data_IF_300106664082
#
_entry.id   IF_300106664082
#
_cell.length_a   1.000
_cell.length_b   1.000
_cell.length_c   1.000
_cell.angle_alpha   90.00
_cell.angle_beta   90.00
_cell.angle_gamma   90.00
#
_symmetry.space_group_name_H-M   'P 1'
#
loop_
_entity.id
_entity.type
_entity.pdbx_description
1 polymer ?
#
# COMPACT_ATOMS: atom_id res chain seq x y z
N UNK A 1 58.23 30.30 12.41
CA UNK A 1 58.01 31.86 12.14
C UNK A 1 56.81 32.68 13.09
N UNK A 2 57.09 32.90 14.01
CA UNK A 2 56.45 34.47 14.06
C UNK A 2 55.25 34.80 14.59
N UNK A 3 54.88 34.71 15.54
CA UNK A 3 55.01 35.88 16.62
C UNK A 3 53.92 37.23 15.98
N UNK A 4 52.78 37.78 17.10
CA UNK A 4 52.45 37.84 17.97
C UNK A 4 50.77 38.56 18.60
N UNK A 5 50.75 38.14 19.82
CA UNK A 5 50.62 39.02 21.18
C UNK A 5 50.48 39.90 20.97
N UNK A 6 49.13 40.22 21.92
CA UNK A 6 48.79 41.96 22.82
C UNK A 6 47.25 42.01 22.92
N UNK A 7 46.82 41.59 23.93
CA UNK A 7 47.19 42.15 25.25
C UNK A 7 46.51 43.61 25.32
N UNK A 8 45.31 43.88 26.67
CA UNK A 8 44.53 44.51 27.00
C UNK A 8 43.73 44.43 28.28
N UNK A 9 44.50 44.53 30.09
CA UNK A 9 44.59 45.41 30.66
C UNK A 9 42.63 45.54 31.13
N UNK A 10 42.87 44.81 32.35
CA UNK A 10 41.76 45.22 33.57
C UNK A 10 41.47 46.54 33.43
N UNK A 11 40.33 47.04 33.94
CA UNK A 11 39.84 48.09 34.92
C UNK A 11 38.71 48.15 35.57
N UNK A 12 38.72 48.49 36.55
CA UNK A 12 37.63 47.95 37.72
C UNK A 12 37.03 49.13 37.81
N UNK A 13 35.45 48.65 38.16
CA UNK A 13 34.67 49.72 38.49
C UNK A 13 33.99 49.34 39.62
N UNK A 14 33.86 50.86 40.39
CA UNK A 14 34.21 50.73 41.90
C UNK A 14 32.37 50.45 42.72
N UNK A 15 31.72 50.11 43.36
CA UNK A 15 30.65 49.99 44.35
C UNK A 15 30.09 50.93 44.75
N UNK A 16 28.76 51.82 44.37
CA UNK A 16 28.34 53.07 45.08
C UNK A 16 27.77 52.32 46.73
N UNK A 17 28.01 53.27 47.49
CA UNK A 17 27.61 53.25 48.63
C UNK A 17 26.12 53.20 49.41
N UNK A 18 25.73 52.64 50.06
CA UNK A 18 24.58 52.18 50.78
C UNK A 18 23.85 52.83 51.41
N UNK A 19 22.44 53.17 50.86
CA UNK A 19 21.54 54.20 51.34
C UNK A 19 21.08 54.42 52.73
N UNK A 20 20.67 55.01 53.27
CA UNK A 20 20.44 55.40 54.84
C UNK A 20 18.77 55.22 54.94
N UNK A 21 18.69 55.61 56.12
CA UNK A 21 16.84 55.02 56.41
C UNK A 21 16.60 56.64 56.28
N UNK A 22 15.54 56.09 56.35
CA UNK A 22 14.46 57.13 56.37
C UNK A 22 13.46 57.19 57.76
N UNK A 23 13.11 58.24 58.21
CA UNK A 23 12.28 58.86 59.73
C UNK A 23 10.76 57.99 59.54
N UNK A 24 10.25 57.86 61.05
CA UNK A 24 8.90 57.72 61.09
C UNK A 24 8.08 58.76 60.64
N UNK A 25 6.91 58.57 60.24
CA UNK A 25 5.57 59.35 60.25
C UNK A 25 4.87 58.75 59.73
N UNK A 26 3.79 59.27 61.29
CA UNK A 26 2.30 58.35 61.04
C UNK A 26 1.39 58.44 59.82
N UNK A 27 0.29 57.77 59.74
CA UNK A 27 -0.58 57.95 58.80
C UNK A 27 -1.06 56.80 58.53
N UNK A 28 -2.53 56.14 59.21
CA UNK A 28 -2.95 55.49 58.72
C UNK A 28 -4.55 55.84 57.72
N UNK A 29 -4.56 55.09 56.49
CA UNK A 29 -5.87 55.29 56.13
C UNK A 29 -6.35 53.67 55.54
N UNK A 30 -6.98 53.26 55.68
CA UNK A 30 -7.33 51.77 55.15
C UNK A 30 -8.18 51.96 53.85
N UNK A 31 -7.83 51.68 52.94
CA UNK A 31 -8.22 51.54 51.55
C UNK A 31 -8.35 49.86 50.83
N UNK A 32 -9.43 49.35 51.57
CA UNK A 32 -9.82 48.39 51.03
C UNK A 32 -10.15 48.09 49.55
N UNK A 33 -8.89 48.04 48.70
CA UNK A 33 -9.22 47.30 47.36
C UNK A 33 -9.06 46.42 46.95
N UNK A 34 -10.10 45.71 47.25
CA UNK A 34 -10.31 43.90 47.35
C UNK A 34 -10.52 43.83 45.49
N UNK A 35 -9.63 42.84 45.45
CA UNK A 35 -9.26 42.47 43.69
C UNK A 35 -10.61 41.76 43.45
N UNK A 36 -11.41 42.91 42.72
CA UNK A 36 -12.44 42.02 42.02
C UNK A 36 -12.09 41.83 40.66
N UNK A 37 -10.91 41.92 40.23
CA UNK A 37 -10.10 41.67 38.70
C UNK A 37 -9.70 40.07 39.36
N UNK A 38 -9.64 39.60 40.33
CA UNK A 38 -9.35 38.09 40.49
C UNK A 38 -10.55 37.22 39.92
N UNK A 39 -11.90 37.49 40.22
CA UNK A 39 -13.35 36.69 40.24
C UNK A 39 -13.29 36.42 38.81
N UNK A 40 -12.98 37.90 37.80
CA UNK A 40 -13.52 38.01 36.79
C UNK A 40 -12.24 37.13 35.98
N UNK A 41 -11.11 36.89 36.27
CA UNK A 41 -9.90 36.33 35.35
C UNK A 41 -10.18 34.62 35.98
N UNK A 42 -10.52 34.16 37.20
CA UNK A 42 -10.73 32.95 37.42
C UNK A 42 -11.82 32.65 36.45
N UNK A 43 -13.30 33.19 36.70
CA UNK A 43 -14.22 33.08 35.89
C UNK A 43 -14.30 32.77 34.75
N UNK A 44 -13.39 33.55 33.63
CA UNK A 44 -12.51 33.23 32.62
C UNK A 44 -11.99 31.62 32.50
N UNK A 45 -11.41 31.76 33.10
CA UNK A 45 -10.77 30.41 33.15
C UNK A 45 -11.21 29.26 32.98
N UNK A 46 -12.54 29.25 34.16
CA UNK A 46 -13.14 28.24 34.36
C UNK A 46 -14.43 27.87 33.24
N UNK A 47 -14.94 29.11 32.38
CA UNK A 47 -15.27 29.20 31.32
C UNK A 47 -14.71 28.78 30.16
N UNK A 48 -12.98 28.77 30.02
CA UNK A 48 -12.51 28.11 29.22
C UNK A 48 -12.33 26.80 29.33
N UNK A 49 -12.00 26.42 30.55
CA UNK A 49 -11.64 25.08 30.82
C UNK A 49 -12.89 24.50 30.62
N UNK A 50 -14.30 24.71 30.87
CA UNK A 50 -15.74 24.15 30.90
C UNK A 50 -16.03 24.01 28.56
N UNK A 51 -15.24 24.86 28.14
CA UNK A 51 -15.66 24.82 26.63
C UNK A 51 -14.49 23.78 26.39
N UNK A 52 -12.99 23.75 26.90
CA UNK A 52 -12.68 22.61 26.40
C UNK A 52 -12.90 21.14 27.22
N UNK A 53 -13.29 20.80 28.31
CA UNK A 53 -14.29 20.03 28.45
C UNK A 53 -15.51 19.21 28.30
N UNK A 54 -16.03 20.06 26.75
CA UNK A 54 -17.00 19.91 25.86
C UNK A 54 -16.74 19.30 24.79
N UNK A 55 -15.37 19.89 24.52
CA UNK A 55 -14.77 19.32 23.06
C UNK A 55 -14.59 17.79 23.28
N UNK A 56 -15.04 16.95 24.09
CA UNK A 56 -14.37 15.71 23.83
C UNK A 56 -15.05 14.79 22.66
N UNK A 57 -14.09 13.62 23.02
CA UNK A 57 -14.15 12.97 21.46
C UNK A 57 -15.56 12.57 20.78
N UNK A 58 -16.53 13.26 20.26
CA UNK A 58 -17.66 12.93 19.78
C UNK A 58 -17.35 12.46 18.45
N UNK A 59 -16.50 12.22 17.68
CA UNK A 59 -16.31 11.94 16.56
C UNK A 59 -16.01 10.70 15.62
N UNK A 60 -15.99 9.69 16.33
CA UNK A 60 -15.60 8.18 16.15
C UNK A 60 -17.04 7.13 16.60
N UNK A 61 -17.65 7.85 17.46
CA UNK A 61 -19.10 6.94 17.54
C UNK A 61 -19.64 6.51 16.82
N UNK A 62 -20.51 7.83 15.62
CA UNK A 62 -21.14 7.81 14.53
C UNK A 62 -20.38 7.35 13.35
N UNK A 63 -19.41 7.09 13.07
CA UNK A 63 -18.73 6.70 12.25
C UNK A 63 -19.37 5.15 11.33
N UNK A 64 -19.47 5.15 10.29
CA UNK A 64 -19.88 6.18 8.62
C UNK A 64 -21.49 6.87 8.94
N UNK A 65 -21.94 8.09 8.55
CA UNK A 65 -23.10 8.71 8.95
C UNK A 65 -23.62 8.92 7.44
N UNK A 66 -22.55 8.65 6.36
CA UNK A 66 -22.98 9.41 5.09
C UNK A 66 -21.85 7.93 4.05
N UNK A 67 -22.21 8.15 2.53
CA UNK A 67 -21.51 7.50 1.78
C UNK A 67 -20.15 7.50 1.81
N UNK A 68 -19.38 6.41 1.76
CA UNK A 68 -18.14 6.26 1.46
C UNK A 68 -17.98 6.18 0.23
N UNK A 69 -16.78 6.95 -0.45
CA UNK A 69 -16.36 6.72 -1.62
C UNK A 69 -14.84 6.03 -1.65
N UNK A 70 -15.07 4.80 -2.43
CA UNK A 70 -14.16 3.89 -2.30
C UNK A 70 -13.51 3.71 -3.73
N UNK A 71 -11.88 3.88 -3.86
CA UNK A 71 -11.16 4.31 -5.32
C UNK A 71 -10.35 2.87 -5.52
N UNK A 72 -10.17 2.69 -6.47
CA UNK A 72 -9.62 1.31 -7.25
C UNK A 72 -8.85 1.97 -8.35
N UNK A 73 -7.37 1.40 -8.43
CA UNK A 73 -6.38 1.62 -9.62
C UNK A 73 -6.62 0.58 -10.40
N UNK A 74 -7.75 0.00 -10.81
CA UNK A 74 -7.95 -0.63 -12.30
C UNK A 74 -9.41 -0.04 -12.71
N UNK A 75 -9.44 -0.58 -14.44
CA UNK A 75 -10.69 -0.20 -14.48
C UNK A 75 -11.69 -1.09 -14.13
N UNK A 76 -12.88 -0.84 -15.05
CA UNK A 76 -13.79 -1.58 -14.21
C UNK A 76 -14.26 -2.50 -14.86
N UNK A 77 -14.79 -4.17 -13.60
CA UNK A 77 -14.71 -5.25 -13.83
C UNK A 77 -13.53 -6.34 -13.64
N UNK A 78 -12.20 -4.57 -13.52
CA UNK A 78 -11.03 -5.58 -12.99
C UNK A 78 -10.93 -6.14 -11.47
N UNK A 79 -10.12 -6.68 -11.01
CA UNK A 79 -10.19 -7.77 -10.18
C UNK A 79 -10.73 -6.75 -8.64
N UNK A 80 -9.34 -5.98 -8.68
CA UNK A 80 -10.31 -4.80 -7.69
C UNK A 80 -11.52 -4.28 -7.55
N UNK A 81 -11.82 -3.48 -8.45
CA UNK A 81 -13.54 -2.95 -8.54
C UNK A 81 -14.24 -4.05 -8.02
N UNK A 82 -14.17 -5.42 -9.10
CA UNK A 82 -15.37 -6.45 -8.51
C UNK A 82 -15.28 -7.38 -7.08
N UNK A 83 -13.79 -6.53 -6.44
CA UNK A 83 -13.68 -7.12 -4.96
C UNK A 83 -14.15 -6.33 -4.54
N UNK A 84 -14.03 -4.64 -4.15
CA UNK A 84 -14.70 -3.87 -3.96
C UNK A 84 -15.82 -3.28 -3.73
N UNK A 85 -16.46 -4.01 -4.74
CA UNK A 85 -18.16 -3.96 -4.97
C UNK A 85 -18.41 -5.04 -4.34
N UNK A 86 -17.81 -6.05 -4.44
CA UNK A 86 -18.47 -7.36 -2.91
C UNK A 86 -18.46 -6.97 -1.31
N UNK A 87 -16.99 -6.19 -1.60
CA UNK A 87 -17.05 -5.94 0.08
C UNK A 87 -17.32 -4.48 0.36
N UNK A 88 -18.21 -3.62 -0.59
CA UNK A 88 -19.23 -2.72 -0.32
C UNK A 88 -20.73 -3.23 0.03
N UNK A 89 -20.85 -4.36 -0.51
CA UNK A 89 -22.01 -4.33 0.18
C UNK A 89 -21.96 -5.66 0.79
N UNK A 90 -20.89 -5.56 1.48
CA UNK A 90 -20.94 -6.71 2.95
C UNK A 90 -20.93 -5.69 3.88
N UNK A 91 -20.16 -4.22 3.47
CA UNK A 91 -20.54 -3.21 4.25
C UNK A 91 -21.33 -2.17 4.24
N UNK A 92 -22.09 -2.45 3.43
CA UNK A 92 -23.43 -1.55 3.47
C UNK A 92 -24.32 -2.32 4.56
N UNK A 93 -24.26 -3.99 4.51
CA UNK A 93 -25.40 -4.47 5.60
C UNK A 93 -24.67 -4.45 6.99
N UNK A 94 -23.87 -4.20 7.21
CA UNK A 94 -23.24 -3.29 8.60
C UNK A 94 -23.77 -2.03 9.20
N UNK A 95 -23.14 -1.59 7.85
CA UNK A 95 -22.74 -0.04 8.54
C UNK A 95 -24.16 1.03 8.30
N UNK A 96 -24.88 0.22 6.43
CA UNK A 96 -26.52 0.75 6.36
C UNK A 96 -25.66 2.04 5.40
N UNK A 97 -24.71 2.29 5.34
CA UNK A 97 -24.04 3.29 4.45
C UNK A 97 -23.77 2.86 3.13
N UNK A 98 -23.91 3.19 1.97
CA UNK A 98 -23.43 2.84 0.64
C UNK A 98 -21.79 3.40 0.36
N UNK A 99 -21.10 2.10 -0.27
CA UNK A 99 -19.71 2.23 -0.92
C UNK A 99 -19.82 2.81 -2.04
N UNK A 100 -19.57 3.98 -2.73
CA UNK A 100 -19.53 4.32 -4.29
C UNK A 100 -18.11 4.14 -4.85
N UNK A 101 -17.94 3.07 -5.51
CA UNK A 101 -16.47 2.29 -6.17
C UNK A 101 -16.80 3.25 -7.46
N UNK A 102 -15.19 3.80 -7.25
CA UNK A 102 -14.54 4.91 -8.02
C UNK A 102 -13.52 4.11 -9.09
N UNK A 103 -13.40 3.95 -10.26
CA UNK A 103 -12.04 3.39 -10.83
C UNK A 103 -11.40 4.99 -11.35
N UNK A 104 -10.15 4.80 -11.07
CA UNK A 104 -8.93 5.77 -11.23
C UNK A 104 -8.06 5.17 -11.94
N UNK A 105 -8.08 3.76 -13.43
CA UNK A 105 -6.73 3.64 -14.03
C UNK A 105 -5.59 4.31 -14.46
N UNK A 106 -4.70 3.80 -14.65
CA UNK A 106 -3.38 4.24 -15.41
C UNK A 106 -2.47 4.84 -14.63
N UNK A 107 -1.11 5.15 -15.24
CA UNK A 107 0.09 5.66 -14.85
C UNK A 107 0.74 4.33 -14.11
N UNK A 108 0.68 3.27 -14.24
CA UNK A 108 1.15 2.12 -13.74
C UNK A 108 0.53 1.98 -12.26
N UNK A 109 -0.86 2.25 -12.31
CA UNK A 109 -1.57 2.43 -11.00
C UNK A 109 -1.53 3.67 -10.20
N UNK A 110 -0.81 4.67 -10.36
CA UNK A 110 -0.37 5.41 -9.38
C UNK A 110 -1.31 6.99 -9.48
N UNK A 111 -2.26 6.64 -10.67
CA UNK A 111 -3.11 7.66 -10.91
C UNK A 111 -4.56 7.97 -9.87
N UNK A 112 -5.18 6.77 -9.35
CA UNK A 112 -5.73 5.88 -8.33
C UNK A 112 -5.04 6.09 -7.23
N UNK A 113 -3.84 5.97 -7.03
CA UNK A 113 -2.72 5.77 -5.68
C UNK A 113 -2.92 7.32 -5.22
N UNK A 114 -2.98 8.22 -6.46
CA UNK A 114 -2.45 9.53 -5.91
C UNK A 114 -3.70 10.43 -5.75
N UNK A 115 -4.80 9.90 -6.26
CA UNK A 115 -6.53 10.63 -5.85
C UNK A 115 -6.12 10.23 -4.50
N UNK A 116 -5.88 9.11 -3.88
CA UNK A 116 -6.36 8.64 -2.83
C UNK A 116 -5.19 8.84 -1.60
N UNK A 117 -4.07 9.96 -1.91
CA UNK A 117 -3.10 10.61 -1.23
C UNK A 117 -3.81 12.15 -1.09
N UNK A 118 -4.48 12.78 -2.17
CA UNK A 118 -5.50 13.70 -2.03
C UNK A 118 -6.50 14.35 -1.66
N UNK A 119 -7.08 12.96 -1.08
CA UNK A 119 -8.49 13.01 -0.47
C UNK A 119 -8.21 13.45 0.95
N UNK A 120 -9.59 14.17 1.27
CA UNK A 120 -9.92 14.57 2.90
C UNK A 120 -9.61 13.21 3.58
N UNK A 121 -8.37 13.02 5.19
CA UNK A 121 -8.66 12.45 5.97
C UNK A 121 -9.62 12.27 6.85
N UNK A 122 -10.46 12.31 6.23
CA UNK A 122 -11.74 12.03 7.35
C UNK A 122 -12.58 10.75 7.56
N UNK A 123 -11.78 9.47 6.78
CA UNK A 123 -12.48 8.37 6.60
C UNK A 123 -13.10 7.93 5.09
N UNK A 124 -13.92 9.14 4.90
CA UNK A 124 -15.16 8.57 4.01
C UNK A 124 -14.48 8.63 2.03
N UNK A 125 -13.24 8.59 2.43
CA UNK A 125 -12.30 7.84 0.99
C UNK A 125 -11.40 6.93 1.96
N UNK A 126 -12.02 5.43 1.06
CA UNK A 126 -10.95 4.31 1.13
C UNK A 126 -10.42 4.11 -0.27
N UNK A 127 -9.40 3.59 -0.14
CA UNK A 127 -8.47 2.79 -1.30
C UNK A 127 -7.90 1.52 -0.91
N UNK A 128 -8.64 0.96 -2.69
CA UNK A 128 -7.60 -0.14 -2.56
C UNK A 128 -6.56 0.04 -3.25
N UNK A 129 -5.74 -0.53 -2.96
CA UNK A 129 -4.09 0.01 -3.75
C UNK A 129 -3.33 -1.71 -3.57
N UNK A 130 -2.58 -1.70 -4.57
CA UNK A 130 -1.49 -2.93 -4.58
C UNK A 130 -0.21 -3.15 -4.56
N UNK A 131 0.66 -3.58 -4.33
CA UNK A 131 2.24 -3.38 -4.52
C UNK A 131 2.92 -2.17 -4.94
N UNK A 132 2.87 -2.59 -6.21
CA UNK A 132 3.25 -1.94 -7.47
C UNK A 132 3.52 0.06 -7.42
N UNK A 133 2.25 0.65 -6.95
CA UNK A 133 2.45 1.90 -6.53
C UNK A 133 3.07 2.56 -5.10
N UNK A 134 2.87 1.50 -3.95
CA UNK A 134 2.84 1.83 -2.80
C UNK A 134 4.70 1.37 -2.73
N UNK A 135 5.16 0.33 -2.81
CA UNK A 135 6.53 -0.44 -2.78
C UNK A 135 7.16 -0.10 -4.09
N UNK A 136 7.34 -0.05 -5.30
CA UNK A 136 8.11 -0.89 -6.25
C UNK A 136 8.25 0.49 -7.21
N UNK A 137 7.27 1.47 -7.74
CA UNK A 137 7.31 2.38 -8.58
C UNK A 137 7.97 3.57 -8.39
N UNK A 138 8.68 3.72 -6.80
CA UNK A 138 9.17 4.99 -6.00
C UNK A 138 10.84 4.23 -7.08
N UNK A 139 10.95 3.39 -7.45
CA UNK A 139 12.31 2.67 -7.61
C UNK A 139 12.55 2.83 -9.50
N UNK A 140 11.61 2.82 -10.24
CA UNK A 140 11.15 2.60 -11.31
C UNK A 140 11.22 4.12 -12.24
N UNK A 141 10.66 4.89 -11.42
CA UNK A 141 10.36 6.31 -11.98
C UNK A 141 11.19 7.29 -11.52
N UNK A 142 11.64 8.35 -12.47
CA UNK A 142 12.66 9.59 -12.34
C UNK A 142 11.24 10.19 -11.26
N UNK A 143 10.51 10.63 -11.43
CA UNK A 143 9.32 11.26 -10.56
C UNK A 143 8.79 10.73 -9.77
N UNK A 144 7.89 10.57 -8.76
CA UNK A 144 6.62 9.64 -8.02
C UNK A 144 5.56 11.18 -8.03
N UNK A 145 4.11 10.79 -8.58
CA UNK A 145 3.50 11.87 -8.50
C UNK A 145 2.83 12.12 -6.76
N UNK A 146 3.31 11.18 -6.38
CA UNK A 146 2.89 11.02 -4.72
C UNK A 146 3.90 10.61 -3.85
N UNK A 147 3.73 11.11 -2.10
CA UNK A 147 4.95 9.83 -1.56
C UNK A 147 4.13 8.98 -0.69
N UNK A 148 4.35 7.65 -1.73
CA UNK A 148 4.27 6.62 -1.05
C UNK A 148 3.93 6.16 0.18
N UNK A 149 4.86 6.88 1.01
CA UNK A 149 5.11 6.42 2.61
C UNK A 149 4.36 7.57 3.40
N UNK A 150 4.33 8.47 2.91
CA UNK A 150 3.33 9.71 3.90
C UNK A 150 2.18 9.97 3.66
N UNK A 151 1.85 9.62 2.28
CA UNK A 151 0.68 9.96 1.42
C UNK A 151 -0.16 9.20 1.94
N UNK A 152 -0.23 8.18 2.57
CA UNK A 152 -1.38 7.03 2.41
C UNK A 152 -1.22 6.55 4.26
N UNK A 153 -2.10 6.03 4.92
CA UNK A 153 -2.21 5.08 6.42
C UNK A 153 -3.05 3.72 5.77
N UNK A 154 -2.36 2.33 5.99
CA UNK A 154 -2.67 1.71 5.54
C UNK A 154 -3.70 0.77 6.36
N UNK A 155 -4.60 0.31 6.19
CA UNK A 155 -5.62 -0.19 7.28
C UNK A 155 -5.36 -1.94 7.08
N UNK A 156 -5.70 -2.39 6.06
CA UNK A 156 -5.17 -4.05 6.39
C UNK A 156 -5.16 -4.63 4.83
N UNK A 157 -4.06 -5.32 5.02
CA UNK A 157 -3.96 -6.35 3.95
C UNK A 157 -5.03 -7.14 3.86
N UNK A 158 -5.89 -6.87 2.05
CA UNK A 158 -6.88 -7.84 2.02
C UNK A 158 -6.51 -9.24 1.46
N UNK A 159 -6.09 -9.11 0.29
CA UNK A 159 -5.94 -9.85 -0.07
C UNK A 159 -4.44 -10.82 -1.00
N UNK A 160 -3.84 -11.98 -0.98
CA UNK A 160 -2.82 -11.95 -2.43
C UNK A 160 -3.53 -12.76 -3.65
N UNK A 161 -3.01 -11.88 -4.79
CA UNK A 161 -2.97 -13.28 -5.88
C UNK A 161 -2.35 -14.19 -6.23
N UNK A 162 -2.59 -15.18 -6.09
CA UNK A 162 -1.78 -16.45 -6.81
C UNK A 162 -2.04 -15.80 -8.57
N UNK A 163 -0.42 -15.73 -8.50
CA UNK A 163 0.10 -15.83 -9.64
C UNK A 163 0.66 -16.90 -10.06
N UNK A 164 0.35 -17.26 -11.52
CA UNK A 164 1.29 -18.28 -12.36
C UNK A 164 1.93 -18.07 -13.56
N UNK A 165 2.81 -18.80 -13.86
CA UNK A 165 3.46 -19.26 -14.94
C UNK A 165 2.78 -19.63 -16.59
N UNK A 166 1.99 -19.68 -17.08
CA UNK A 166 0.91 -20.65 -18.45
C UNK A 166 1.91 -20.13 -19.21
N UNK A 167 1.33 -20.97 -20.46
CA UNK A 167 2.01 -21.21 -21.74
C UNK A 167 0.67 -21.80 -22.26
N UNK A 168 0.64 -21.71 -23.80
CA UNK A 168 -0.22 -22.28 -25.07
C UNK A 168 0.18 -23.72 -24.77
N UNK A 169 -1.30 -24.51 -24.78
CA UNK A 169 -0.59 -25.69 -24.82
C UNK A 169 0.11 -26.50 -25.74
N UNK A 170 0.00 -25.97 -26.81
CA UNK A 170 0.97 -26.00 -28.03
C UNK A 170 2.63 -26.47 -28.21
N UNK A 171 2.79 -25.44 -27.19
CA UNK A 171 4.43 -26.17 -27.15
C UNK A 171 4.86 -26.75 -26.81
N UNK A 172 3.65 -27.99 -26.12
CA UNK A 172 4.16 -28.88 -25.68
C UNK A 172 4.70 -29.14 -24.52
N UNK A 173 5.30 -28.23 -23.52
CA UNK A 173 5.75 -28.01 -22.52
C UNK A 173 5.52 -28.01 -21.14
N UNK A 174 5.61 -28.84 -19.93
CA UNK A 174 5.20 -28.96 -18.76
C UNK A 174 5.91 -28.36 -17.51
N UNK A 175 7.06 -27.81 -17.44
CA UNK A 175 8.25 -27.75 -16.57
C UNK A 175 8.46 -26.33 -16.89
N UNK A 176 9.36 -25.75 -15.93
CA UNK A 176 10.00 -24.05 -16.38
C UNK A 176 11.32 -24.72 -17.10
N UNK A 177 12.01 -25.88 -16.96
CA UNK A 177 13.25 -26.44 -17.73
C UNK A 177 12.80 -26.88 -18.62
N UNK A 178 11.78 -26.97 -19.32
CA UNK A 178 11.20 -27.65 -20.37
C UNK A 178 11.14 -26.87 -20.95
N UNK A 179 10.80 -25.51 -21.23
CA UNK A 179 10.14 -24.24 -21.32
C UNK A 179 11.58 -23.41 -21.43
N UNK A 180 12.55 -23.43 -20.48
CA UNK A 180 13.64 -22.97 -20.70
C UNK A 180 14.67 -23.84 -22.21
N UNK A 181 14.71 -24.87 -21.93
CA UNK A 181 15.31 -26.06 -23.45
C UNK A 181 14.64 -25.13 -24.66
N UNK A 182 13.26 -24.90 -24.92
CA UNK A 182 12.49 -25.00 -25.93
C UNK A 182 12.92 -23.58 -26.21
N UNK A 183 13.23 -22.60 -25.38
CA UNK A 183 13.08 -21.13 -25.75
C UNK A 183 14.94 -21.04 -26.39
N UNK A 184 15.82 -21.79 -25.58
CA UNK A 184 17.27 -22.41 -26.40
C UNK A 184 17.16 -23.13 -27.45
N UNK A 185 16.71 -23.77 -27.95
CA UNK A 185 16.27 -24.78 -29.39
C UNK A 185 15.90 -23.47 -30.23
N UNK A 186 15.06 -22.47 -30.26
CA UNK A 186 14.43 -21.69 -31.16
C UNK A 186 15.05 -20.11 -30.32
N UNK A 187 15.90 -19.86 -30.41
CA UNK A 187 16.17 -18.53 -30.65
C UNK A 187 15.27 -17.61 -30.97
N UNK A 188 14.62 -16.38 -30.61
CA UNK A 188 13.74 -15.21 -30.94
C UNK A 188 12.76 -15.73 -31.32
N UNK A 189 12.16 -16.76 -31.26
CA UNK A 189 10.51 -17.20 -31.31
C UNK A 189 9.57 -16.81 -30.13
N UNK A 190 10.38 -17.18 -28.54
CA UNK A 190 9.13 -16.99 -27.66
C UNK A 190 9.19 -15.71 -27.45
N UNK A 191 7.49 -15.19 -27.03
CA UNK A 191 7.41 -14.03 -26.63
C UNK A 191 6.77 -14.53 -25.13
N UNK A 192 6.39 -13.31 -23.94
CA UNK A 192 6.09 -13.40 -22.73
C UNK A 192 5.63 -12.10 -22.95
N UNK A 193 4.11 -12.29 -21.56
CA UNK A 193 3.70 -10.71 -21.00
C UNK A 193 3.91 -11.12 -19.84
N UNK A 194 2.96 -10.18 -19.01
CA UNK A 194 2.86 -9.51 -17.91
C UNK A 194 3.31 -8.16 -17.24
N UNK A 195 1.98 -7.83 -16.77
CA UNK A 195 2.41 -6.51 -16.05
C UNK A 195 3.00 -6.11 -14.92
N UNK A 196 3.28 -7.44 -14.10
CA UNK A 196 4.17 -7.35 -13.11
C UNK A 196 5.53 -6.95 -13.32
N UNK A 197 6.14 -5.76 -12.83
CA UNK A 197 7.72 -5.60 -12.99
C UNK A 197 8.36 -6.65 -12.27
N UNK A 198 7.88 -6.97 -10.75
CA UNK A 198 8.77 -8.03 -10.30
C UNK A 198 8.61 -8.89 -11.08
N UNK A 199 7.99 -9.51 -11.87
CA UNK A 199 7.72 -10.64 -12.76
C UNK A 199 8.70 -10.40 -14.38
N UNK A 200 8.43 -9.47 -14.49
CA UNK A 200 9.01 -9.26 -15.52
C UNK A 200 10.58 -9.40 -15.67
N UNK A 201 11.74 -8.98 -14.35
CA UNK A 201 12.59 -9.02 -13.86
C UNK A 201 12.98 -10.52 -13.44
N UNK A 202 12.18 -11.12 -12.46
CA UNK A 202 12.50 -12.80 -12.79
C UNK A 202 12.53 -13.37 -14.49
N UNK A 203 11.55 -12.94 -15.25
CA UNK A 203 12.01 -13.67 -16.50
C UNK A 203 13.28 -12.78 -17.63
N UNK A 204 14.05 -12.03 -16.52
CA UNK A 204 15.11 -11.53 -17.17
C UNK A 204 16.37 -12.13 -16.52
N UNK A 205 15.80 -12.38 -15.36
CA UNK A 205 16.86 -12.70 -14.16
C UNK A 205 16.96 -14.48 -15.25
N UNK A 206 16.07 -15.23 -15.54
CA UNK A 206 16.09 -16.49 -16.36
C UNK A 206 16.88 -16.69 -17.86
N UNK A 207 16.87 -15.43 -18.23
CA UNK A 207 17.64 -15.35 -19.47
C UNK A 207 19.23 -14.96 -18.83
N UNK A 208 19.88 -14.31 -18.21
CA UNK A 208 20.74 -14.24 -17.73
C UNK A 208 21.46 -15.20 -17.28
N UNK A 209 20.76 -15.98 -15.75
CA UNK A 209 21.29 -16.89 -15.59
C UNK A 209 21.57 -18.27 -15.99
N UNK A 210 20.16 -18.78 -16.67
CA UNK A 210 19.94 -19.79 -17.19
C UNK A 210 19.91 -20.14 -18.73
N UNK A 211 20.25 -19.14 -19.53
CA UNK A 211 20.42 -18.52 -21.04
C UNK A 211 18.99 -18.74 -22.21
N UNK A 212 18.00 -18.77 -20.98
CA UNK A 212 16.44 -18.44 -22.10
C UNK A 212 16.56 -17.46 -22.57
N UNK A 213 15.81 -17.74 -23.78
CA UNK A 213 15.56 -16.71 -24.93
C UNK A 213 13.98 -16.55 -25.24
N UNK A 214 13.51 -15.40 -24.67
CA UNK A 214 12.44 -14.94 -25.28
C UNK A 214 12.38 -13.01 -24.85
N UNK A 215 11.03 -12.47 -25.33
CA UNK A 215 11.08 -11.12 -25.26
C UNK A 215 9.73 -10.58 -24.74
N UNK A 216 9.81 -9.50 -24.26
CA UNK A 216 8.77 -9.15 -23.64
C UNK A 216 7.68 -8.27 -24.20
N UNK A 217 6.59 -8.58 -24.29
CA UNK A 217 5.61 -7.83 -25.48
C UNK A 217 4.91 -7.08 -24.11
N UNK A 218 4.37 -5.91 -24.41
CA UNK A 218 3.44 -5.01 -24.02
C UNK A 218 1.91 -5.19 -24.12
N UNK A 219 0.99 -4.93 -22.75
CA UNK A 219 -0.34 -5.41 -23.45
C UNK A 219 -1.34 -4.93 -21.69
N UNK A 220 -2.55 -4.29 -22.34
CA UNK A 220 -3.09 -3.34 -21.75
C UNK A 220 -4.26 -3.91 -20.48
N UNK A 221 -4.15 -5.18 -20.47
CA UNK A 221 -4.80 -5.77 -19.37
C UNK A 221 -5.00 -7.81 -19.71
N UNK A 222 -5.48 -8.04 -19.03
CA UNK A 222 -5.65 -9.56 -18.60
C UNK A 222 -6.78 -10.33 -19.40
N UNK A 223 -7.97 -9.78 -20.13
CA UNK A 223 -8.25 -10.47 -21.44
C UNK A 223 -7.73 -10.43 -22.88
N UNK A 224 -6.49 -8.98 -22.91
CA UNK A 224 -5.67 -8.92 -24.29
C UNK A 224 -4.21 -10.60 -23.97
N UNK A 225 -4.02 -10.35 -22.87
CA UNK A 225 -3.38 -11.45 -22.09
C UNK A 225 -3.51 -12.78 -22.36
N UNK A 226 -5.25 -13.28 -22.08
CA UNK A 226 -5.39 -14.73 -22.03
C UNK A 226 -5.94 -14.55 -24.02
N UNK A 227 -6.17 -13.64 -24.97
CA UNK A 227 -6.41 -13.95 -26.36
C UNK A 227 -4.91 -14.25 -26.87
N UNK A 228 -3.95 -13.42 -26.27
CA UNK A 228 -2.60 -13.87 -26.91
C UNK A 228 -1.94 -15.07 -27.00
N UNK A 229 -2.19 -15.27 -25.45
CA UNK A 229 -1.64 -16.98 -25.08
C UNK A 229 -2.21 -17.83 -26.12
N UNK A 230 -3.90 -17.85 -26.22
CA UNK A 230 -4.83 -18.55 -27.27
C UNK A 230 -4.03 -18.28 -28.41
N UNK A 231 -4.23 -17.62 -28.78
CA UNK A 231 -3.89 -17.37 -30.65
C UNK A 231 -2.34 -17.79 -30.74
N UNK A 232 -1.65 -17.78 -29.47
CA UNK A 232 -0.05 -18.09 -30.05
C UNK A 232 0.89 -17.24 -30.21
N UNK A 233 0.05 -15.98 -30.06
CA UNK A 233 1.00 -14.77 -30.59
C UNK A 233 2.25 -14.11 -29.61
N UNK A 234 1.68 -14.40 -28.03
CA UNK A 234 2.53 -14.49 -27.43
C UNK A 234 2.19 -15.54 -26.26
N UNK A 235 2.78 -16.61 -26.76
CA UNK A 235 2.43 -17.88 -26.12
C UNK A 235 2.69 -18.03 -24.75
N UNK A 236 3.41 -17.21 -23.97
CA UNK A 236 3.64 -17.26 -22.55
C UNK A 236 2.98 -15.98 -21.60
N UNK A 237 2.73 -16.26 -20.20
CA UNK A 237 2.00 -15.25 -19.74
C UNK A 237 2.18 -15.52 -17.78
N UNK A 238 2.87 -14.55 -17.66
CA UNK A 238 2.68 -14.50 -15.88
C UNK A 238 1.72 -13.65 -15.71
N UNK A 239 0.45 -14.51 -15.23
CA UNK A 239 -0.61 -13.88 -14.84
C UNK A 239 -1.16 -14.28 -13.53
N UNK A 240 -2.47 -13.37 -12.98
CA UNK A 240 -3.10 -14.33 -12.01
C UNK A 240 -3.96 -15.13 -12.09
N UNK A 241 -3.74 -16.02 -11.65
CA UNK A 241 -4.42 -17.45 -11.79
C UNK A 241 -6.22 -17.61 -12.22
N UNK A 242 -6.59 -16.50 -11.54
CA UNK A 242 -7.97 -15.86 -11.28
C UNK A 242 -8.46 -15.55 -13.35
N UNK A 243 -7.62 -15.60 -14.01
CA UNK A 243 -7.37 -14.82 -15.34
C UNK A 243 -7.22 -16.45 -16.10
N UNK A 244 -7.11 -17.11 -15.66
CA UNK A 244 -6.67 -18.26 -16.81
C UNK A 244 -7.71 -19.51 -16.08
N UNK A 245 -8.45 -19.36 -15.23
CA UNK A 245 -8.71 -21.18 -14.65
C UNK A 245 -9.46 -22.07 -15.45
N UNK A 246 -10.41 -21.17 -16.47
CA UNK A 246 -11.00 -21.65 -17.61
C UNK A 246 -9.96 -22.07 -18.66
N UNK A 247 -8.67 -21.73 -18.74
CA UNK A 247 -8.75 -21.95 -19.78
C UNK A 247 -7.64 -23.39 -19.34
N UNK A 248 -6.91 -23.30 -18.19
CA UNK A 248 -6.29 -24.41 -17.72
C UNK A 248 -7.12 -25.26 -17.74
N UNK A 249 -8.44 -25.43 -17.31
CA UNK A 249 -9.41 -26.49 -17.30
C UNK A 249 -10.01 -27.00 -18.25
N UNK A 250 -9.80 -26.43 -19.53
CA UNK A 250 -10.22 -26.71 -20.72
C UNK A 250 -8.67 -27.31 -21.56
N UNK A 251 -7.75 -27.76 -20.96
CA UNK A 251 -7.07 -27.76 -21.48
C UNK A 251 -6.23 -26.81 -22.78
N UNK A 252 -6.50 -25.77 -22.65
CA UNK A 252 -6.35 -25.29 -23.74
C UNK A 252 -4.78 -24.10 -23.39
N UNK A 253 -4.56 -23.53 -21.77
CA UNK A 253 -3.27 -23.38 -21.17
C UNK A 253 -3.09 -24.35 -20.21
N UNK A 254 -0.95 -24.36 -20.35
CA UNK A 254 -0.80 -25.47 -19.19
C UNK A 254 0.41 -24.59 -18.23
N UNK A 255 -0.68 -24.33 -17.09
CA UNK A 255 0.51 -23.61 -15.73
C UNK A 255 1.54 -24.90 -15.85
N UNK A 256 2.75 -24.18 -15.47
CA UNK A 256 4.29 -24.45 -15.25
C UNK A 256 4.81 -24.71 -13.64
N UNK A 257 4.28 -23.35 -13.31
CA UNK A 257 4.13 -23.09 -11.26
C UNK A 257 3.44 -22.22 -10.89
N UNK A 258 3.46 -22.06 -9.58
CA UNK A 258 2.46 -21.03 -8.97
C UNK A 258 3.93 -20.28 -8.55
N UNK A 259 4.07 -18.86 -9.04
CA UNK A 259 5.04 -17.73 -8.99
C UNK A 259 5.53 -17.05 -7.45
N UNK A 260 3.96 -17.37 -6.37
CA UNK A 260 4.44 -16.42 -5.27
C UNK A 260 4.47 -17.66 -4.20
N UNK A 261 4.93 -18.65 -4.37
CA UNK A 261 4.99 -19.50 -3.30
C UNK A 261 3.77 -20.24 -2.21
N UNK A 262 2.63 -19.38 -3.05
CA UNK A 262 1.44 -20.08 -2.59
C UNK A 262 0.85 -21.11 -3.60
N UNK A 263 0.43 -22.42 -3.20
CA UNK A 263 -0.33 -23.29 -3.52
C UNK A 263 -1.82 -22.91 -3.90
N UNK A 264 -2.17 -23.59 -5.23
CA UNK A 264 -3.63 -23.42 -6.00
C UNK A 264 -4.37 -24.11 -5.11
N UNK A 265 -5.41 -23.38 -4.73
CA UNK A 265 -6.55 -24.75 -4.49
C UNK A 265 -7.13 -25.33 -5.38
N UNK A 266 -7.54 -24.60 -7.02
CA UNK A 266 -7.76 -24.84 -7.76
C UNK A 266 -7.06 -26.42 -8.68
N UNK A 267 -5.59 -26.27 -8.76
CA UNK A 267 -4.46 -26.85 -9.31
C UNK A 267 -3.23 -27.02 -8.03
N UNK A 268 -3.91 -27.90 -7.23
CA UNK A 268 -3.04 -28.56 -6.28
C UNK A 268 -1.17 -29.14 -7.06
N UNK A 269 -2.08 -29.62 -7.76
CA UNK A 269 -0.62 -30.18 -8.80
C UNK A 269 0.26 -29.34 -9.58
N UNK A 270 0.16 -28.29 -9.36
CA UNK A 270 1.18 -27.26 -9.68
C UNK A 270 2.06 -27.06 -8.75
N UNK A 271 3.60 -26.81 -8.80
CA UNK A 271 4.20 -26.62 -8.27
C UNK A 271 4.51 -25.14 -7.77
N UNK A 272 4.84 -25.14 -6.32
CA UNK A 272 4.92 -23.41 -6.44
C UNK A 272 6.73 -23.37 -6.79
N UNK A 273 7.20 -22.07 -7.14
CA UNK A 273 8.44 -21.91 -7.86
C UNK A 273 9.24 -22.33 -6.48
N UNK A 274 9.28 -22.07 -5.14
CA UNK A 274 10.20 -22.93 -4.51
C UNK A 274 10.60 -24.39 -4.22
N UNK A 275 9.42 -24.94 -4.90
CA UNK A 275 9.42 -26.35 -5.39
C UNK A 275 10.22 -27.01 -6.62
N UNK A 276 10.41 -25.92 -7.44
CA UNK A 276 10.89 -26.20 -8.93
C UNK A 276 12.66 -26.01 -8.31
N UNK A 277 12.84 -25.07 -7.09
CA UNK A 277 14.49 -24.72 -7.32
C UNK A 277 14.61 -23.57 -7.77
N UNK A 278 13.81 -22.99 -8.41
CA UNK A 278 13.63 -21.74 -8.95
C UNK A 278 13.26 -20.41 -8.08
N UNK A 279 14.24 -20.34 -6.74
CA UNK A 279 14.15 -19.43 -6.16
C UNK A 279 14.35 -18.05 -6.48
N UNK A 280 14.32 -17.13 -6.34
CA UNK A 280 13.99 -15.77 -6.79
C UNK A 280 13.37 -14.74 -6.86
N UNK A 281 12.07 -14.76 -7.16
CA UNK A 281 11.14 -13.67 -8.00
C UNK A 281 9.46 -13.68 -6.79
N UNK A 282 9.79 -13.78 -5.60
CA UNK A 282 8.73 -13.34 -4.50
C UNK A 282 7.80 -12.11 -4.87
N UNK A 283 7.29 -11.94 -6.04
CA UNK A 283 5.95 -11.02 -6.13
C UNK A 283 5.08 -10.84 -5.69
N UNK A 284 4.80 -10.61 -3.88
CA UNK A 284 3.71 -10.37 -3.50
C UNK A 284 3.11 -9.82 -3.84
N UNK A 285 1.91 -10.31 -4.74
CA UNK A 285 1.08 -9.12 -5.42
C UNK A 285 -0.14 -9.44 -4.42
N UNK A 286 0.00 -8.24 -3.14
CA UNK A 286 -1.32 -8.38 -2.35
C UNK A 286 -1.86 -7.15 -3.00
N UNK A 287 -3.05 -6.62 -2.44
CA UNK A 287 -3.68 -5.66 -2.39
C UNK A 287 -4.59 -5.27 -1.25
N UNK A 288 -4.45 -4.03 -0.95
CA UNK A 288 -4.31 -3.43 0.52
C UNK A 288 -5.47 -2.84 0.43
N UNK A 289 -6.18 -2.37 1.60
CA UNK A 289 -6.65 -1.29 2.14
C UNK A 289 -6.26 -0.04 2.97
N UNK A 290 -6.78 0.94 2.39
CA UNK A 290 -5.67 2.38 2.50
C UNK A 290 -6.63 3.53 2.73
N UNK A 291 -6.49 4.38 3.41
CA UNK A 291 -6.81 5.71 3.57
C UNK A 291 -6.13 6.72 3.43
N UNK A 292 -6.20 8.03 3.40
CA UNK A 292 -5.01 9.47 3.58
C UNK A 292 -4.72 9.37 4.73
N UNK A 293 -3.69 9.68 4.60
CA UNK A 293 -2.54 10.03 6.00
C UNK A 293 -2.95 10.88 6.71
N UNK A 294 -3.12 10.48 7.41
CA UNK A 294 -3.67 11.71 8.57
C UNK A 294 -5.66 11.63 9.18
N UNK A 295 -5.94 10.12 9.04
CA UNK A 295 -7.25 9.35 9.05
C UNK A 295 -6.93 9.47 10.31
N UNK A 296 -8.10 9.77 11.19
CA UNK A 296 -8.09 9.52 13.05
C UNK A 296 -7.85 7.78 12.85
N UNK A 297 -7.20 7.91 13.49
CA UNK A 297 -6.61 6.16 14.36
C UNK A 297 -8.11 5.31 14.37
N UNK A 298 -8.78 6.02 15.42
CA UNK A 298 -10.47 5.02 15.26
C UNK A 298 -10.93 5.36 14.56
N UNK A 299 -10.93 5.61 13.43
CA UNK A 299 -11.25 5.66 12.23
C UNK A 299 -10.35 4.31 11.37
N UNK A 300 -9.40 3.81 11.15
CA UNK A 300 -8.44 3.03 10.65
C UNK A 300 -9.04 1.92 11.06
N UNK A 301 -8.94 2.14 12.54
CA UNK A 301 -9.29 0.54 13.60
C UNK A 301 -10.82 0.06 13.20
N UNK A 302 -11.67 1.09 12.97
CA UNK A 302 -12.82 0.30 12.60
C UNK A 302 -13.09 0.12 11.72
N UNK A 303 -12.29 0.46 10.51
CA UNK A 303 -12.61 -0.06 9.06
C UNK A 303 -11.43 -1.45 9.13
N UNK A 304 -10.16 -1.51 10.04
CA UNK A 304 -9.97 -3.12 10.03
C UNK A 304 -10.60 -3.90 10.57
N UNK A 305 -11.18 -3.40 11.60
CA UNK A 305 -12.22 -4.69 12.48
C UNK A 305 -13.30 -4.99 11.71
N UNK A 306 -13.90 -3.97 10.61
CA UNK A 306 -15.01 -4.24 9.98
C UNK A 306 -14.47 -5.59 8.97
N UNK A 307 -13.65 -5.28 8.51
CA UNK A 307 -13.55 -6.00 7.14
C UNK A 307 -12.71 -7.10 7.77
N UNK A 308 -12.00 -7.53 8.73
CA UNK A 308 -11.42 -8.30 9.76
C UNK A 308 -12.81 -9.59 9.61
N UNK A 309 -13.89 -8.81 10.16
CA UNK A 309 -15.26 -9.64 10.47
C UNK A 309 -15.97 -10.20 9.06
N UNK A 310 -15.75 -9.15 8.05
CA UNK A 310 -16.34 -9.78 6.87
C UNK A 310 -15.49 -10.53 6.07
N UNK A 311 -14.37 -10.59 6.50
CA UNK A 311 -13.31 -11.65 5.87
C UNK A 311 -13.46 -13.34 6.82
N UNK A 312 -14.09 -12.94 8.56
CA UNK A 312 -14.08 -14.45 9.13
C UNK A 312 -15.51 -15.27 8.61
N UNK A 313 -16.32 -14.51 7.87
CA UNK A 313 -17.58 -15.06 6.75
C UNK A 313 -16.96 -16.09 6.11
N UNK A 314 -17.05 -17.45 5.74
CA UNK A 314 -16.54 -18.37 4.84
C UNK A 314 -17.20 -18.56 3.75
N UNK A 315 -18.44 -18.12 3.74
CA UNK A 315 -19.37 -18.06 2.83
C UNK A 315 -18.96 -16.80 1.79
N UNK A 316 -18.50 -15.85 2.69
CA UNK A 316 -17.96 -14.42 1.61
C UNK A 316 -16.40 -14.81 1.10
N UNK A 317 -15.59 -15.80 2.12
CA UNK A 317 -14.53 -15.96 1.09
C UNK A 317 -14.41 -17.01 -0.12
N UNK A 318 -14.95 -18.03 0.36
CA UNK A 318 -15.48 -18.77 -1.24
C UNK A 318 -15.74 -18.55 -1.86
N UNK A 319 -16.82 -17.42 -1.86
CA UNK A 319 -17.63 -16.68 -3.22
C UNK A 319 -16.29 -15.27 -3.58
N UNK A 320 -15.78 -14.85 -2.88
CA UNK A 320 -15.28 -13.44 -3.12
C UNK A 320 -13.65 -13.65 -3.33
N UNK A 321 -12.87 -14.82 -2.83
CA UNK A 321 -11.32 -14.78 -2.79
C UNK A 321 -11.60 -16.15 -3.46
N UNK A 322 -11.54 -17.40 -2.19
CA UNK A 322 -11.17 -18.66 -3.39
C UNK A 322 -11.72 -18.61 -4.80
N UNK A 323 -13.13 -18.80 -5.32
CA UNK A 323 -13.59 -18.41 -6.76
C UNK A 323 -13.08 -17.57 -7.51
N UNK A 324 -12.26 -16.78 -7.58
CA UNK A 324 -11.12 -16.31 -8.20
C UNK A 324 -9.41 -16.11 -7.91
N UNK A 325 -9.00 -16.80 -6.96
CA UNK A 325 -7.45 -17.69 -6.75
C UNK A 325 -6.97 -16.54 -5.90
N UNK A 326 -7.67 -15.97 -4.93
CA UNK A 326 -7.32 -14.51 -4.21
C UNK A 326 -7.08 -15.33 -2.62
N UNK A 327 -6.16 -15.35 -2.36
CA UNK A 327 -6.06 -15.59 -0.31
C UNK A 327 -6.25 -14.56 0.59
N UNK A 328 -7.16 -15.02 1.19
CA UNK A 328 -7.08 -13.64 2.63
C UNK A 328 -5.73 -13.52 3.15
N UNK A 329 -5.55 -11.93 3.38
CA UNK A 329 -4.17 -11.74 4.09
C UNK A 329 -4.47 -10.72 5.41
N UNK A 330 -5.51 -11.07 5.79
CA UNK A 330 -6.19 -9.69 6.89
C UNK A 330 -5.08 -9.95 7.82
N UNK A 331 -4.64 -8.83 8.04
CA UNK A 331 -3.71 -8.33 9.05
C UNK A 331 -3.94 -7.07 9.80
N UNK A 332 -2.88 -6.81 10.87
CA UNK A 332 -3.83 -5.40 11.47
C UNK A 332 -3.09 -4.15 10.95
N UNK A 333 -3.38 -2.82 10.93
CA UNK A 333 -2.30 -1.42 10.21
C UNK A 333 -1.08 -1.75 10.48
N UNK A 334 -0.44 -2.19 11.92
CA UNK A 334 1.04 -1.76 11.98
C UNK A 334 1.94 -3.43 11.29
N UNK A 335 1.31 -4.38 11.53
CA UNK A 335 1.51 -5.36 10.62
C UNK A 335 1.50 -5.48 8.90
N UNK A 336 0.90 -4.21 8.45
CA UNK A 336 0.53 -4.49 7.19
C UNK A 336 1.42 -3.00 7.24
N UNK A 337 1.47 -2.17 7.73
CA UNK A 337 2.57 -1.19 7.83
C UNK A 337 4.19 -2.05 7.57
N UNK A 338 4.37 -2.63 8.60
CA UNK A 338 5.32 -3.61 8.37
C UNK A 338 6.11 -4.31 7.24
N UNK A 339 4.73 -5.13 6.99
CA UNK A 339 4.51 -5.83 5.51
C UNK A 339 5.36 -4.93 4.48
N UNK A 340 4.11 -3.54 4.27
CA UNK A 340 5.00 -2.99 3.04
C UNK A 340 6.36 -2.08 3.07
N UNK A 341 6.85 -2.38 4.22
CA UNK A 341 8.27 -1.58 4.53
C UNK A 341 8.86 -2.91 4.26
N UNK A 342 8.97 -4.32 4.08
CA UNK A 342 9.61 -5.09 3.83
C UNK A 342 9.34 -5.48 2.48
N UNK A 343 8.46 -5.14 1.74
CA UNK A 343 8.49 -5.56 0.59
C UNK A 343 9.08 -4.01 -0.19
N UNK A 344 9.31 -3.17 -0.24
CA UNK A 344 10.18 -1.91 -0.50
C UNK A 344 10.99 -2.16 -0.34
N UNK A 345 11.89 -2.78 0.78
CA UNK A 345 13.43 -2.93 1.19
C UNK A 345 13.69 -4.07 -0.48
N UNK A 346 12.97 -5.22 -0.19
CA UNK A 346 12.98 -6.27 -1.20
C UNK A 346 13.28 -5.79 -2.68
N UNK A 347 12.12 -4.70 -3.33
CA UNK A 347 11.99 -4.09 -4.72
C UNK A 347 12.97 -3.02 -4.85
N UNK A 348 13.72 -2.82 -3.75
CA UNK A 348 14.97 -1.52 -3.89
C UNK A 348 16.13 -2.91 -4.08
N UNK A 349 15.77 -3.89 -3.54
CA UNK A 349 17.42 -4.94 -4.13
C UNK A 349 17.04 -5.60 -5.37
N UNK A 350 15.92 -5.56 -6.05
CA UNK A 350 15.24 -6.85 -6.92
C UNK A 350 15.10 -5.59 -8.57
N UNK A 351 15.09 -4.45 -7.81
CA UNK A 351 15.57 -3.28 -9.16
C UNK A 351 16.76 -2.95 -9.67
N UNK A 352 17.61 -2.94 -8.61
CA UNK A 352 18.95 -3.07 -8.56
C UNK A 352 19.60 -3.86 -9.02
N UNK A 353 19.45 -4.94 -8.40
CA UNK A 353 20.14 -6.04 -9.24
C UNK A 353 19.60 -6.82 -10.94
N UNK A 354 18.69 -6.02 -10.87
CA UNK A 354 18.44 -6.28 -12.72
C UNK A 354 18.67 -4.79 -13.25
N UNK A 355 19.74 -3.69 -13.08
CA UNK A 355 20.08 -2.85 -13.55
C UNK A 355 18.97 -2.13 -14.64
N UNK A 356 18.31 -1.72 -13.43
CA UNK A 356 16.99 -0.58 -14.60
C UNK A 356 17.33 0.30 -13.80
N UNK A 357 17.36 1.84 -14.77
CA UNK A 357 17.43 3.23 -14.50
C UNK A 357 16.22 3.55 -14.61
N UNK A 358 15.21 4.37 -13.46
CA UNK A 358 14.51 5.08 -13.47
C UNK A 358 13.78 5.76 -15.01
N UNK A 359 12.95 5.38 -15.12
CA UNK A 359 12.51 6.32 -16.71
C UNK A 359 11.86 7.22 -16.07
#
# INVERSE_FOLDING_TARGET
MRRDNDGATCEGIALPPPPTPPHKGEGADRVRGGSVLSERAMMKFWLILALVALAGPALAQDYPTRPIRALTTTSAGGISDVFMRALGDALLKRWRQPIVVENRPGGMQNVGARACTEAPPDGYTICILNAEPIAYNQFLLKAMPFDPEKGLQPVTNLYHLIQTLVVNSQLGVKTIDELIALSKAKPGTLSYLTASVPLALYMETLKTEKGADWVRVPFKGGGEAVNAVLSGSTPIALIGEGNVIGQIRAGTMTPLVMLNNIKSPNFPAVPTLAETGYAGAPSRSWYGLFTPAGTPKPIVDKLADVVAAIFADAAFRERHLSARSLVSAINTPDEFAAEIRRDRALAQEVVKAAGLEPQ
#
